data_IF_832204758141
#
_entry.id   IF_832204758141
#
_cell.length_a   1.000
_cell.length_b   1.000
_cell.length_c   1.000
_cell.angle_alpha   90.00
_cell.angle_beta   90.00
_cell.angle_gamma   90.00
#
_symmetry.space_group_name_H-M   'P 1'
#
loop_
_entity.id
_entity.type
_entity.pdbx_description
1 polymer ?
#
# COMPACT_ATOMS: atom_id res chain seq x y z
N UNK A 1 -22.67 -5.50 13.55
CA UNK A 1 -21.54 -4.20 13.06
C UNK A 1 -21.21 -4.83 11.77
N UNK A 2 -20.60 -4.32 10.82
CA UNK A 2 -20.37 -4.42 9.70
C UNK A 2 -18.68 -4.78 9.60
N UNK A 3 -18.28 -6.17 8.99
CA UNK A 3 -17.16 -6.40 8.74
C UNK A 3 -16.24 -5.68 7.89
N UNK A 4 -16.71 -4.94 7.31
CA UNK A 4 -15.95 -3.89 5.97
C UNK A 4 -15.40 -2.98 6.61
N UNK A 5 -14.25 -3.19 5.79
CA UNK A 5 -12.97 -2.17 6.62
C UNK A 5 -12.20 -1.45 5.19
N UNK A 6 -12.76 0.24 4.73
CA UNK A 6 -11.94 0.58 3.73
C UNK A 6 -10.65 1.23 4.15
N UNK A 7 -10.08 1.49 2.97
CA UNK A 7 -8.51 2.42 3.99
C UNK A 7 -8.56 3.37 2.43
N UNK A 8 -8.08 4.56 2.59
CA UNK A 8 -7.70 5.57 2.15
C UNK A 8 -6.08 5.85 2.51
N UNK A 9 -5.23 5.43 1.90
CA UNK A 9 -3.65 5.58 1.98
C UNK A 9 -2.96 6.47 1.07
N UNK A 10 -2.85 8.19 1.35
CA UNK A 10 -1.94 9.18 0.44
C UNK A 10 -0.93 9.02 1.26
N UNK A 11 0.34 9.48 0.30
CA UNK A 11 1.62 10.10 0.66
C UNK A 11 1.56 11.67 0.51
N UNK A 12 2.41 11.82 1.54
CA UNK A 12 2.55 13.40 1.80
C UNK A 12 3.75 13.99 1.11
N UNK A 13 3.44 13.29 -0.12
CA UNK A 13 4.80 13.85 -1.20
C UNK A 13 4.34 15.48 -2.07
N UNK A 14 3.40 15.66 -1.39
CA UNK A 14 3.08 16.84 -2.57
C UNK A 14 1.18 17.47 -2.12
N UNK A 15 0.77 18.29 -2.96
CA UNK A 15 -0.43 18.73 -2.64
C UNK A 15 -1.80 17.72 -2.57
N UNK A 16 -2.58 17.82 -1.57
CA UNK A 16 -3.80 17.31 -1.76
C UNK A 16 -4.63 17.92 -2.79
N UNK A 17 -5.03 17.07 -4.21
CA UNK A 17 -5.75 17.17 -5.51
C UNK A 17 -6.89 16.27 -5.18
N UNK A 18 -7.58 16.84 -6.61
CA UNK A 18 -8.62 16.40 -6.85
C UNK A 18 -9.38 14.84 -6.70
N UNK A 19 -8.62 14.78 -7.35
CA UNK A 19 -8.06 12.83 -7.74
C UNK A 19 -7.72 12.16 -5.91
N UNK A 20 -7.31 12.99 -5.30
CA UNK A 20 -7.16 11.81 -4.07
C UNK A 20 -8.52 12.45 -3.34
N UNK A 21 -9.18 13.24 -2.98
CA UNK A 21 -10.42 13.68 -2.54
C UNK A 21 -11.31 12.72 -3.13
N UNK A 22 -11.19 12.50 -4.55
CA UNK A 22 -12.23 11.65 -5.37
C UNK A 22 -11.77 10.17 -4.37
N UNK A 23 -10.81 9.39 -4.34
CA UNK A 23 -10.41 8.48 -3.67
C UNK A 23 -11.07 8.46 -2.12
N UNK A 24 -10.53 9.40 -1.86
CA UNK A 24 -11.25 9.29 0.05
C UNK A 24 -12.96 9.20 -0.05
N UNK A 25 -13.33 9.70 -1.14
CA UNK A 25 -14.65 9.99 -0.73
C UNK A 25 -15.01 9.04 -1.47
N UNK A 26 -14.97 7.91 -2.27
CA UNK A 26 -15.42 6.52 -2.43
C UNK A 26 -15.61 5.71 -1.11
N UNK A 27 -14.19 5.65 -0.85
CA UNK A 27 -14.02 4.90 0.65
C UNK A 27 -14.83 4.89 1.64
N UNK A 28 -15.15 6.28 1.82
CA UNK A 28 -15.92 7.14 3.00
C UNK A 28 -17.28 6.81 2.91
N UNK A 29 -17.78 6.87 1.93
CA UNK A 29 -19.22 6.78 1.39
C UNK A 29 -19.34 4.87 1.18
N UNK A 30 -18.63 4.05 0.90
CA UNK A 30 -18.37 2.72 0.81
C UNK A 30 -19.01 2.47 2.33
N UNK A 31 -18.12 2.82 3.03
CA UNK A 31 -18.13 2.99 5.09
C UNK A 31 -19.38 3.16 5.14
N UNK A 32 -19.54 4.52 5.14
CA UNK A 32 -20.63 4.97 5.59
C UNK A 32 -22.20 3.97 5.19
N UNK A 33 -22.45 3.90 3.85
CA UNK A 33 -23.60 3.07 3.28
C UNK A 33 -23.33 1.26 4.03
N UNK A 34 -22.19 1.14 4.16
CA UNK A 34 -22.24 -0.43 4.60
C UNK A 34 -22.27 -0.43 6.23
N UNK A 35 -22.53 0.90 6.85
CA UNK A 35 -22.09 0.48 8.32
C UNK A 35 -20.78 0.09 8.88
N UNK A 36 -19.30 0.40 7.60
CA UNK A 36 -18.09 -0.10 8.08
C UNK A 36 -17.46 0.92 8.41
N UNK A 37 -15.83 0.72 8.66
CA UNK A 37 -14.90 1.59 9.20
C UNK A 37 -13.96 2.12 7.96
N UNK A 38 -13.94 3.45 8.01
CA UNK A 38 -12.57 4.20 7.66
C UNK A 38 -11.59 4.32 7.94
N UNK A 39 -10.76 3.90 6.79
CA UNK A 39 -9.12 4.07 7.78
C UNK A 39 -8.90 4.99 6.94
N UNK A 40 -7.80 6.20 7.70
CA UNK A 40 -6.71 6.85 7.38
C UNK A 40 -5.48 6.00 7.53
N UNK A 41 -4.43 6.07 6.56
CA UNK A 41 -3.02 5.17 6.85
C UNK A 41 -2.34 6.33 5.76
N UNK A 42 -0.80 6.56 5.94
CA UNK A 42 -0.39 7.81 5.92
C UNK A 42 0.68 6.98 5.16
N UNK A 43 0.93 6.78 4.21
CA UNK A 43 2.07 6.07 3.30
C UNK A 43 3.47 7.14 2.68
N UNK A 44 4.35 6.89 4.23
CA UNK A 44 5.01 8.12 4.08
C UNK A 44 6.80 7.68 4.54
N UNK A 45 6.93 6.03 3.72
CA UNK A 45 7.85 5.75 3.94
C UNK A 45 9.19 5.98 2.90
N UNK A 46 8.74 7.34 1.69
CA UNK A 46 9.69 8.34 0.92
C UNK A 46 10.03 9.67 1.65
N UNK A 47 11.16 9.41 3.19
CA UNK A 47 11.56 9.93 3.18
C UNK A 47 12.00 11.42 2.94
N UNK A 48 12.43 11.68 1.47
CA UNK A 48 13.04 12.60 0.70
C UNK A 48 11.80 13.60 0.55
N UNK A 49 10.75 13.36 0.45
CA UNK A 49 9.73 13.53 -0.31
C UNK A 49 8.42 13.51 0.45
N UNK A 50 8.57 13.11 1.37
CA UNK A 50 7.77 13.69 2.43
C UNK A 50 7.54 14.70 3.36
N UNK A 51 6.96 15.76 3.72
CA UNK A 51 6.75 16.75 4.49
C UNK A 51 5.58 16.14 5.52
N UNK A 52 5.62 17.02 6.64
CA UNK A 52 4.96 17.37 7.92
C UNK A 52 3.96 18.53 7.53
N UNK A 53 4.31 19.67 6.32
CA UNK A 53 3.21 20.34 5.80
C UNK A 53 2.28 19.70 4.41
N UNK A 54 2.60 18.68 4.11
CA UNK A 54 1.75 18.53 3.14
C UNK A 54 0.90 17.28 4.00
N UNK A 55 1.43 16.13 4.89
CA UNK A 55 0.57 16.07 5.98
C UNK A 55 -0.43 16.86 6.81
N UNK A 56 -0.04 17.67 7.14
CA UNK A 56 -1.18 18.25 7.42
C UNK A 56 -2.54 18.87 6.79
N UNK A 57 -1.55 19.57 5.52
CA UNK A 57 -2.46 19.31 4.33
C UNK A 57 -3.46 18.51 4.01
N UNK A 58 -3.39 17.38 4.25
CA UNK A 58 -4.16 15.78 4.32
C UNK A 58 -5.04 15.75 5.47
N UNK A 59 -4.45 16.25 6.12
CA UNK A 59 -5.80 15.84 7.65
C UNK A 59 -6.77 17.24 7.19
N UNK A 60 -6.38 18.46 7.28
CA UNK A 60 -7.28 19.91 6.41
C UNK A 60 -8.46 19.10 6.00
N UNK A 61 -7.48 19.22 4.38
CA UNK A 61 -8.51 18.85 3.90
C UNK A 61 -9.74 17.35 3.40
N UNK A 62 -9.24 16.64 3.97
CA UNK A 62 -10.25 15.79 4.58
C UNK A 62 -10.85 16.26 5.59
N UNK A 63 -10.98 17.10 6.73
CA UNK A 63 -11.71 17.41 7.74
C UNK A 63 -12.83 18.58 7.14
N UNK A 64 -12.00 19.72 6.22
CA UNK A 64 -12.78 20.55 5.73
C UNK A 64 -13.60 19.68 4.39
N UNK A 65 -13.12 18.52 3.80
CA UNK A 65 -14.77 18.15 2.92
C UNK A 65 -14.87 16.64 4.16
N UNK A 66 -15.38 17.05 5.70
CA UNK A 66 -16.40 16.20 5.91
C UNK A 66 -15.82 14.89 6.19
N UNK A 67 -14.77 14.41 5.18
CA UNK A 67 -14.55 12.67 5.26
C UNK A 67 -13.60 12.71 6.65
N UNK A 68 -14.16 12.50 7.34
CA UNK A 68 -13.77 11.77 8.75
C UNK A 68 -13.51 10.36 9.01
N UNK A 69 -12.40 10.49 9.26
CA UNK A 69 -11.73 9.20 9.69
C UNK A 69 -11.76 8.33 10.82
N UNK A 70 -12.33 6.73 10.92
CA UNK A 70 -12.31 6.23 12.42
C UNK A 70 -11.62 5.62 12.64
N UNK A 71 -10.40 5.06 12.24
CA UNK A 71 -9.14 4.81 12.34
C UNK A 71 -8.29 5.25 11.55
N UNK A 72 -7.01 5.60 12.20
CA UNK A 72 -5.84 6.96 11.51
C UNK A 72 -5.14 7.58 12.67
N UNK A 73 -4.17 8.10 12.17
CA UNK A 73 -3.89 9.78 12.93
C UNK A 73 -4.78 10.57 13.44
N UNK A 74 -4.72 10.89 14.72
CA UNK A 74 -5.78 11.49 15.27
C UNK A 74 -5.42 13.18 15.04
N UNK A 75 -6.50 13.49 14.52
CA UNK A 75 -6.61 15.35 13.91
C UNK A 75 -8.40 15.53 14.36
N UNK A 76 -8.51 16.25 14.70
CA UNK A 76 -9.86 17.18 14.76
C UNK A 76 -10.99 16.44 15.08
N UNK A 77 -10.88 15.59 16.01
CA UNK A 77 -11.71 14.49 16.52
C UNK A 77 -12.02 13.28 15.70
N UNK A 78 -11.62 13.09 14.61
CA UNK A 78 -11.58 11.74 13.59
C UNK A 78 -9.85 11.24 13.93
N UNK A 79 -9.95 9.75 13.85
CA UNK A 79 -8.56 8.77 13.64
C UNK A 79 -8.88 8.08 15.55
N UNK A 80 -7.63 7.48 16.04
CA UNK A 80 -7.69 6.38 17.02
C UNK A 80 -7.32 5.54 15.95
N UNK A 81 -8.14 3.87 17.10
CA UNK A 81 -8.25 2.89 16.79
C UNK A 81 -7.39 1.91 17.29
N UNK A 82 -6.81 0.41 17.38
CA UNK A 82 -6.23 -0.32 17.83
C UNK A 82 -5.33 -1.12 17.37
N UNK A 83 -5.45 -0.60 15.56
CA UNK A 83 -4.35 -1.24 15.03
C UNK A 83 -2.89 -0.67 14.21
N UNK A 84 -2.77 0.28 14.80
CA UNK A 84 -1.91 1.30 14.56
C UNK A 84 -0.33 0.58 14.69
N UNK A 85 0.49 1.28 14.77
CA UNK A 85 1.17 2.39 14.11
C UNK A 85 0.42 2.49 12.55
N UNK A 86 -0.06 4.11 12.21
CA UNK A 86 -1.19 4.86 10.91
C UNK A 86 -0.66 5.14 10.05
N UNK A 87 1.23 5.45 10.57
CA UNK A 87 1.92 5.96 9.62
C UNK A 87 3.16 4.73 9.27
N UNK A 88 3.21 4.76 8.27
CA UNK A 88 4.03 3.61 7.35
C UNK A 88 5.46 3.48 8.10
N UNK A 89 5.92 4.86 7.94
CA UNK A 89 7.32 5.44 8.73
C UNK A 89 7.42 4.53 10.28
N UNK A 90 6.40 4.18 10.97
CA UNK A 90 6.21 3.78 12.51
C UNK A 90 6.74 2.40 12.44
N UNK A 91 6.62 1.52 11.41
CA UNK A 91 6.53 0.12 11.18
C UNK A 91 7.48 -0.62 10.82
N UNK A 92 8.33 0.25 10.99
CA UNK A 92 9.71 -0.28 10.61
C UNK A 92 9.74 -2.09 11.55
N UNK A 93 9.72 -2.27 12.78
CA UNK A 93 10.10 -3.20 13.14
C UNK A 93 9.06 -4.55 12.49
N UNK A 94 7.68 -4.07 12.44
CA UNK A 94 6.60 -4.91 12.19
C UNK A 94 7.40 -5.75 10.28
N UNK A 95 7.97 -4.74 9.87
CA UNK A 95 8.05 -4.87 8.03
C UNK A 95 10.07 -5.86 8.90
N UNK A 96 10.58 -5.61 9.71
CA UNK A 96 11.68 -6.56 9.70
C UNK A 96 11.31 -7.83 9.94
N UNK A 97 10.22 -8.32 10.90
CA UNK A 97 9.91 -9.18 11.28
C UNK A 97 9.50 -10.24 10.23
N UNK A 98 8.44 -9.50 9.10
CA UNK A 98 7.64 -10.51 7.74
C UNK A 98 8.89 -10.50 6.69
N UNK A 99 9.96 -9.91 6.72
CA UNK A 99 10.85 -10.03 6.02
C UNK A 99 11.55 -11.02 6.17
N UNK A 100 11.97 -11.39 7.66
CA UNK A 100 12.47 -12.59 8.18
C UNK A 100 12.07 -14.01 7.92
N UNK A 101 10.49 -13.45 8.05
CA UNK A 101 9.57 -14.81 7.91
C UNK A 101 9.53 -15.17 6.33
N UNK A 102 9.52 -13.98 5.65
CA UNK A 102 9.74 -14.26 3.97
C UNK A 102 11.09 -15.23 3.72
N UNK A 103 11.77 -14.50 4.49
CA UNK A 103 13.77 -15.47 4.13
C UNK A 103 13.25 -17.12 4.24
N UNK A 104 13.09 -17.20 5.84
CA UNK A 104 13.13 -18.30 6.63
C UNK A 104 12.08 -19.10 5.79
N UNK A 105 11.21 -19.06 4.90
CA UNK A 105 10.03 -19.37 4.22
C UNK A 105 10.89 -19.74 2.54
N UNK A 106 11.62 -19.30 2.19
CA UNK A 106 12.40 -18.88 1.19
C UNK A 106 11.52 -18.41 -0.16
N UNK A 107 10.49 -17.32 0.37
CA UNK A 107 9.97 -16.56 -0.43
C UNK A 107 10.29 -15.36 -0.36
N UNK A 108 11.90 -15.02 0.07
CA UNK A 108 12.21 -13.60 -0.57
C UNK A 108 14.02 -14.62 -0.52
N UNK A 109 14.89 -13.34 -1.22
CA UNK A 109 16.66 -13.73 -1.63
C UNK A 109 17.19 -12.47 -1.32
N UNK A 110 17.99 -12.18 -1.42
CA UNK A 110 19.09 -11.37 -1.93
C UNK A 110 19.63 -11.07 -2.80
N UNK A 111 19.42 -9.95 -3.77
CA UNK A 111 20.12 -9.71 -5.14
C UNK A 111 20.34 -8.32 -5.11
N UNK A 112 21.70 -7.66 -5.34
CA UNK A 112 22.22 -6.75 -5.74
C UNK A 112 22.02 -5.55 -4.36
N UNK A 113 22.32 -6.13 -2.89
CA UNK A 113 22.14 -6.01 -1.86
C UNK A 113 20.87 -5.44 -1.83
N UNK A 114 19.56 -5.76 -2.24
CA UNK A 114 18.33 -5.36 -2.25
C UNK A 114 17.41 -6.94 -2.02
N UNK A 115 16.41 -6.83 -1.10
CA UNK A 115 15.83 -8.12 -0.99
C UNK A 115 14.46 -8.24 -1.67
N UNK A 116 14.37 -9.00 -1.99
CA UNK A 116 13.20 -9.76 -3.41
C UNK A 116 12.22 -10.55 -3.00
N UNK A 117 10.65 -9.69 -3.76
CA UNK A 117 9.93 -11.27 -3.17
C UNK A 117 10.07 -12.38 -4.54
N UNK A 118 10.22 -13.77 -3.84
CA UNK A 118 9.84 -14.62 -4.90
C UNK A 118 8.89 -14.85 -4.94
N UNK A 119 8.20 -14.96 -6.50
CA UNK A 119 6.78 -15.31 -6.95
C UNK A 119 7.00 -16.88 -6.97
N UNK A 120 5.67 -17.99 -6.91
CA UNK A 120 5.79 -18.94 -7.13
C UNK A 120 5.32 -19.49 -8.43
N UNK A 121 6.20 -20.26 -9.71
CA UNK A 121 5.62 -20.51 -10.90
C UNK A 121 6.53 -20.90 -11.72
N UNK A 122 6.06 -21.17 -12.54
CA UNK A 122 7.01 -21.18 -13.94
C UNK A 122 7.48 -20.20 -14.52
N UNK A 123 9.58 -20.18 -14.85
CA UNK A 123 10.00 -19.22 -15.03
C UNK A 123 10.43 -19.37 -16.79
N UNK A 124 10.06 -18.45 -17.56
CA UNK A 124 9.99 -17.64 -18.83
C UNK A 124 10.50 -16.39 -18.92
N UNK A 125 11.78 -16.98 -20.00
CA UNK A 125 11.84 -15.02 -20.19
C UNK A 125 11.13 -14.89 -21.36
N UNK A 126 10.79 -13.18 -21.28
CA UNK A 126 9.61 -12.26 -22.03
C UNK A 126 10.83 -10.86 -22.40
N UNK A 127 10.77 -10.47 -23.83
CA UNK A 127 11.20 -9.37 -24.13
C UNK A 127 10.14 -8.17 -24.01
N UNK A 128 10.59 -7.19 -22.84
CA UNK A 128 9.93 -6.81 -22.62
C UNK A 128 10.20 -4.81 -23.35
N UNK A 129 8.80 -4.60 -24.01
CA UNK A 129 9.30 -3.88 -25.86
C UNK A 129 9.28 -1.99 -24.52
N UNK A 130 8.91 -1.94 -23.37
CA UNK A 130 8.85 -0.97 -22.81
C UNK A 130 10.02 -0.95 -22.36
N UNK A 131 10.69 -1.55 -21.77
CA UNK A 131 11.79 -1.35 -20.87
C UNK A 131 13.23 -1.55 -21.94
N UNK A 132 12.78 -2.17 -22.72
CA UNK A 132 13.93 -2.46 -24.08
C UNK A 132 14.87 -3.95 -23.44
N UNK A 133 14.31 -4.61 -22.75
CA UNK A 133 15.32 -5.49 -22.13
C UNK A 133 14.75 -7.26 -21.83
N UNK A 134 15.66 -8.28 -21.84
CA UNK A 134 14.39 -9.23 -21.60
C UNK A 134 14.63 -9.32 -20.16
N UNK A 135 13.38 -9.82 -19.68
CA UNK A 135 12.82 -10.16 -17.88
C UNK A 135 12.41 -11.46 -17.95
N UNK A 136 12.53 -12.13 -16.53
CA UNK A 136 12.14 -12.97 -16.21
C UNK A 136 10.79 -13.07 -15.52
N UNK A 137 9.77 -13.62 -16.36
CA UNK A 137 8.21 -13.86 -15.76
C UNK A 137 7.99 -15.10 -15.25
N UNK A 138 7.53 -15.13 -14.09
CA UNK A 138 6.88 -15.85 -13.42
C UNK A 138 5.24 -16.12 -14.11
N UNK A 139 5.11 -17.37 -14.15
CA UNK A 139 3.46 -17.92 -14.43
C UNK A 139 3.07 -18.79 -13.14
N UNK A 140 1.91 -18.48 -12.57
CA UNK A 140 1.53 -19.33 -11.30
C UNK A 140 0.23 -19.24 -10.93
N UNK A 141 -0.42 -19.87 -9.98
CA UNK A 141 -1.58 -19.52 -9.77
C UNK A 141 -2.55 -18.35 -10.33
N UNK A 142 -3.71 -18.53 -11.08
CA UNK A 142 -3.89 -16.85 -11.31
C UNK A 142 -4.32 -16.35 -9.73
N UNK A 143 -4.12 -15.07 -9.74
CA UNK A 143 -4.46 -14.45 -8.68
C UNK A 143 -5.93 -13.52 -9.04
N UNK A 144 -7.09 -14.19 -8.49
CA UNK A 144 -8.73 -13.54 -8.81
C UNK A 144 -8.73 -12.86 -7.69
N UNK A 145 -9.46 -11.22 -8.56
CA UNK A 145 -9.59 -10.17 -7.58
C UNK A 145 -11.09 -9.99 -7.60
N UNK A 146 -11.99 -10.09 -6.62
CA UNK A 146 -13.48 -9.21 -7.14
C UNK A 146 -13.80 -7.84 -6.63
N UNK A 147 -12.87 -7.23 -7.75
CA UNK A 147 -13.02 -5.59 -7.41
C UNK A 147 -14.70 -5.29 -7.66
N UNK A 148 -15.14 -4.36 -7.02
CA UNK A 148 -16.28 -4.02 -6.30
C UNK A 148 -17.02 -2.52 -7.46
N UNK A 149 -15.86 -2.22 -8.36
CA UNK A 149 -15.97 -1.35 -9.67
C UNK A 149 -15.47 -1.77 -10.88
N UNK A 150 -14.36 -2.18 -10.84
CA UNK A 150 -14.11 -3.20 -11.91
C UNK A 150 -14.49 -4.89 -12.49
N UNK A 151 -15.24 -5.41 -11.31
CA UNK A 151 -15.50 -6.40 -11.40
C UNK A 151 -14.30 -7.88 -11.57
N UNK A 152 -14.72 -9.14 -11.35
CA UNK A 152 -13.20 -9.54 -11.37
C UNK A 152 -11.67 -9.71 -12.48
N UNK A 153 -11.24 -9.60 -11.74
CA UNK A 153 -9.52 -9.10 -12.41
C UNK A 153 -9.06 -10.31 -11.86
N UNK A 154 -8.69 -10.65 -13.30
CA UNK A 154 -7.50 -11.84 -13.36
C UNK A 154 -5.98 -11.72 -13.68
N UNK A 155 -5.14 -11.80 -12.90
CA UNK A 155 -3.79 -11.94 -12.89
C UNK A 155 -2.85 -12.97 -12.68
N UNK A 156 -2.15 -13.48 -14.00
CA UNK A 156 -1.72 -14.72 -14.72
C UNK A 156 0.05 -15.00 -14.59
N UNK A 157 0.23 -13.58 -14.59
CA UNK A 157 2.20 -13.85 -14.75
C UNK A 157 2.24 -12.30 -13.95
N UNK A 158 3.78 -12.32 -13.31
CA UNK A 158 4.05 -11.27 -12.99
C UNK A 158 5.93 -11.57 -12.66
N UNK A 159 6.29 -10.51 -12.63
CA UNK A 159 8.23 -10.63 -11.78
C UNK A 159 8.69 -10.73 -10.61
N UNK A 160 9.69 -11.36 -10.06
CA UNK A 160 9.49 -11.05 -8.62
C UNK A 160 9.69 -9.69 -8.57
N UNK A 161 9.76 -9.08 -7.40
CA UNK A 161 9.75 -7.89 -7.07
C UNK A 161 10.62 -6.96 -5.92
N UNK A 162 11.61 -6.28 -6.13
CA UNK A 162 11.77 -5.72 -4.52
C UNK A 162 10.92 -5.24 -3.71
N UNK A 163 11.29 -5.61 -1.95
CA UNK A 163 10.06 -5.36 -0.99
C UNK A 163 11.17 -4.86 0.20
N UNK A 164 12.33 -5.03 -0.22
CA UNK A 164 13.19 -3.91 0.49
C UNK A 164 14.18 -3.20 -0.50
N UNK A 165 14.81 -2.04 -0.28
CA UNK A 165 16.32 -1.36 -1.10
C UNK A 165 17.41 -1.89 -0.22
N UNK A 166 18.20 -1.58 -1.70
CA UNK A 166 19.96 -1.77 -1.11
C UNK A 166 20.11 -0.41 -0.18
N UNK A 167 19.48 0.40 0.67
CA UNK A 167 19.33 1.05 1.48
C UNK A 167 18.25 0.75 2.94
N UNK A 168 18.40 -0.03 3.04
CA UNK A 168 17.32 -0.96 3.75
C UNK A 168 15.82 -0.20 3.86
N UNK A 169 15.43 0.64 3.36
CA UNK A 169 13.75 1.28 3.00
C UNK A 169 12.85 0.31 2.65
N UNK A 170 11.91 -0.22 3.76
CA UNK A 170 10.61 -0.85 2.60
C UNK A 170 10.33 -0.41 1.40
N UNK A 171 9.81 -1.03 0.52
CA UNK A 171 8.87 -0.07 -0.96
C UNK A 171 7.58 -0.18 -0.48
N UNK A 172 7.16 0.30 -1.59
CA UNK A 172 5.67 0.08 -1.56
C UNK A 172 4.66 -1.74 -1.59
N UNK A 173 5.79 -2.02 -2.15
CA UNK A 173 5.02 -3.94 -2.39
C UNK A 173 5.21 -4.15 -0.82
N UNK A 174 6.14 -3.74 0.15
CA UNK A 174 6.12 -4.91 1.39
C UNK A 174 5.42 -4.01 2.25
N UNK A 175 4.95 -2.67 2.00
CA UNK A 175 4.52 -1.82 2.96
C UNK A 175 2.64 -1.72 2.75
N UNK A 176 2.24 -1.99 2.02
CA UNK A 176 0.72 -2.43 1.25
C UNK A 176 0.39 -3.91 0.87
#
# INVERSE_FOLDING_TARGET
>A
MSNVRVRFAPSPTGFFHIGSARTALFNWLYARHTGGTFILRIEDTDKERNSEAFLSLIYESLTWLGLNWDEGPRFSGSGGGDRGPYRQSERGDIYREYVQRLRDSGRAYEKDGAIWFRLEGERHEVFDEHRKKTVTKVKGAPVVIEDRIRGRVERMEDEDFVIVRSDGNPVFHLVN
#
